data_IF_775148020901
#
_entry.id   IF_775148020901
#
_cell.length_a   1.000
_cell.length_b   1.000
_cell.length_c   1.000
_cell.angle_alpha   90.00
_cell.angle_beta   90.00
_cell.angle_gamma   90.00
#
_symmetry.space_group_name_H-M   'P 1'
#
loop_
_entity.id
_entity.type
_entity.pdbx_description
1 polymer ?
#
# COMPACT_ATOMS: atom_id res chain seq x y z
N UNK A 1 12.61 -2.92 -6.73
CA UNK A 1 10.69 -3.37 -6.64
C UNK A 1 9.73 -2.48 -6.19
N UNK A 2 8.19 -2.64 -7.01
CA UNK A 2 7.37 -1.40 -6.55
C UNK A 2 6.98 -2.15 -5.47
N UNK A 3 6.64 -1.87 -4.39
CA UNK A 3 5.27 -2.09 -3.49
C UNK A 3 4.49 -1.13 -3.04
N UNK A 4 2.97 -1.90 -2.95
CA UNK A 4 1.86 -1.45 -2.49
C UNK A 4 1.33 -1.68 -1.18
N UNK A 5 0.93 -0.51 -0.37
CA UNK A 5 0.84 -0.55 0.95
C UNK A 5 -0.27 -0.03 1.18
N UNK A 6 -1.37 -0.65 2.07
CA UNK A 6 -2.56 -0.23 2.24
C UNK A 6 -2.78 -0.19 3.79
N UNK A 7 -2.75 1.08 3.92
CA UNK A 7 -3.22 1.47 5.35
C UNK A 7 -1.72 1.71 5.68
N UNK A 8 -1.71 3.15 6.44
CA UNK A 8 -0.77 4.29 6.80
C UNK A 8 -0.45 4.47 8.01
N UNK A 9 -0.76 3.35 9.25
CA UNK A 9 -0.49 3.12 10.37
C UNK A 9 0.30 3.40 11.07
N UNK A 10 0.86 2.89 12.10
CA UNK A 10 2.80 2.58 12.56
C UNK A 10 3.08 1.61 11.87
N UNK A 11 2.78 0.30 11.52
CA UNK A 11 3.28 -1.00 10.86
C UNK A 11 3.34 -0.28 9.18
N UNK A 12 2.33 -0.01 8.95
CA UNK A 12 2.25 0.81 7.12
C UNK A 12 3.56 1.68 6.93
N UNK A 13 3.23 2.72 7.51
CA UNK A 13 4.60 3.45 7.94
C UNK A 13 5.56 3.11 7.93
N UNK A 14 6.41 2.80 8.76
CA UNK A 14 7.45 1.88 8.88
C UNK A 14 7.87 1.10 7.63
N UNK A 15 6.82 0.11 7.46
CA UNK A 15 7.22 -0.33 6.38
C UNK A 15 7.43 0.42 5.13
N UNK A 16 7.03 1.38 5.06
CA UNK A 16 6.64 1.82 3.35
C UNK A 16 8.15 2.95 3.56
N UNK A 17 8.90 3.69 4.76
CA UNK A 17 9.89 4.25 5.17
C UNK A 17 11.28 2.77 4.97
N UNK A 18 10.81 1.84 5.46
CA UNK A 18 12.01 1.23 5.26
C UNK A 18 12.10 0.55 4.24
N UNK A 19 11.61 0.16 3.33
CA UNK A 19 11.29 -0.35 1.82
C UNK A 19 11.64 0.55 0.92
N UNK A 20 11.46 1.72 1.17
CA UNK A 20 12.22 3.03 0.27
C UNK A 20 13.50 2.90 0.63
N UNK A 21 14.14 3.22 1.56
CA UNK A 21 15.59 3.16 2.55
C UNK A 21 16.16 2.01 1.41
N UNK A 22 15.57 0.87 1.16
CA UNK A 22 16.39 0.01 0.90
C UNK A 22 16.17 0.02 -0.79
N UNK A 23 15.83 1.40 -1.28
CA UNK A 23 15.93 1.12 -2.71
C UNK A 23 14.63 1.08 -3.70
N UNK A 24 13.53 0.26 -2.89
CA UNK A 24 11.98 0.12 -3.53
C UNK A 24 10.96 0.80 -3.87
N UNK A 25 10.54 1.38 -4.75
CA UNK A 25 9.68 2.07 -5.28
C UNK A 25 8.31 1.90 -3.84
N UNK A 26 7.41 2.51 -3.30
CA UNK A 26 6.31 2.53 -2.71
C UNK A 26 5.07 3.60 -3.23
N UNK A 27 4.05 2.82 -2.85
CA UNK A 27 2.78 3.57 -2.52
C UNK A 27 1.90 3.37 -1.37
N UNK A 28 1.58 3.95 -0.85
CA UNK A 28 0.70 4.10 0.37
C UNK A 28 -0.93 4.03 -0.14
N UNK A 29 -1.71 3.35 0.40
CA UNK A 29 -3.02 4.12 0.26
C UNK A 29 -3.60 3.58 1.91
N UNK A 30 -4.24 5.06 2.03
CA UNK A 30 -5.12 5.04 3.90
C UNK A 30 -6.80 6.03 3.35
N UNK A 31 -7.63 5.67 4.06
CA UNK A 31 -8.64 6.75 3.49
C UNK A 31 -8.82 8.13 4.36
N UNK A 32 -7.53 8.37 5.49
CA UNK A 32 -7.50 9.36 6.49
C UNK A 32 -5.99 9.63 5.67
N UNK A 33 -6.35 10.79 5.17
CA UNK A 33 -5.28 11.55 4.52
C UNK A 33 -3.76 12.11 5.11
N UNK A 34 -4.60 12.28 6.32
CA UNK A 34 -3.58 12.87 8.06
C UNK A 34 -2.87 11.86 7.93
N UNK A 35 -3.44 10.26 7.90
CA UNK A 35 -2.51 9.57 8.38
C UNK A 35 -0.92 9.59 7.29
N UNK A 36 -0.50 10.07 6.70
CA UNK A 36 0.33 10.34 5.61
C UNK A 36 1.20 11.00 6.26
N UNK A 37 1.27 11.83 7.62
CA UNK A 37 1.91 12.34 7.99
C UNK A 37 3.20 11.34 8.83
N UNK A 38 2.64 10.52 9.11
CA UNK A 38 3.71 9.43 9.66
C UNK A 38 4.77 8.63 8.48
N UNK A 39 4.87 9.42 7.15
CA UNK A 39 5.62 9.02 6.29
C UNK A 39 7.03 10.02 6.56
N UNK A 40 6.53 11.08 7.53
CA UNK A 40 7.74 12.13 7.20
C UNK A 40 8.07 12.82 6.02
N UNK A 41 8.61 13.99 6.15
CA UNK A 41 8.54 14.76 5.00
C UNK A 41 9.99 14.30 4.33
N UNK A 42 10.32 13.29 3.95
CA UNK A 42 11.55 12.73 3.39
C UNK A 42 11.12 11.56 2.46
N UNK A 43 9.80 11.13 2.71
CA UNK A 43 9.37 9.90 2.13
C UNK A 43 9.28 10.45 0.50
N UNK A 44 9.40 10.26 -0.34
CA UNK A 44 9.48 10.13 -2.27
C UNK A 44 8.50 9.25 -2.63
N UNK A 45 7.96 8.43 -2.44
CA UNK A 45 6.73 7.63 -2.55
C UNK A 45 5.55 8.38 -2.87
N UNK A 46 5.08 7.47 -3.58
CA UNK A 46 3.18 8.00 -3.55
C UNK A 46 2.34 8.11 -2.29
N UNK A 47 1.53 8.63 -2.44
CA UNK A 47 0.17 8.54 -1.16
C UNK A 47 -0.79 8.56 -2.10
N UNK A 48 -1.69 7.45 -2.38
CA UNK A 48 -3.45 7.68 -2.38
C UNK A 48 -4.20 7.76 -1.09
N UNK A 49 -4.64 8.87 -1.65
CA UNK A 49 -6.17 8.44 -0.56
C UNK A 49 -7.25 8.14 -1.11
N UNK A 50 -8.12 6.57 -0.45
CA UNK A 50 -8.92 6.31 -1.03
C UNK A 50 -9.55 4.81 -0.42
N UNK A 51 -10.13 3.97 -0.71
CA UNK A 51 -10.01 2.63 -0.24
C UNK A 51 -9.73 1.52 -0.49
N UNK A 52 -8.88 0.79 0.10
CA UNK A 52 -7.53 0.08 -0.82
C UNK A 52 -7.79 -1.29 -1.67
N UNK A 53 -9.20 -1.17 -1.57
CA UNK A 53 -9.55 -2.33 -2.46
C UNK A 53 -10.41 -1.94 -3.60
N UNK A 54 -10.67 -0.86 -4.10
CA UNK A 54 -11.00 0.32 -5.19
C UNK A 54 -10.12 0.07 -6.07
N UNK A 55 -10.26 -0.70 -7.25
CA UNK A 55 -10.04 -0.85 -8.44
C UNK A 55 -8.70 0.43 -8.64
N UNK A 56 -10.22 1.83 -8.90
CA UNK A 56 -9.41 2.85 -9.17
C UNK A 56 -7.70 3.25 -8.49
N UNK A 57 -8.44 3.19 -7.05
CA UNK A 57 -7.50 3.44 -5.98
C UNK A 57 -6.09 2.67 -6.09
N UNK A 58 -6.42 1.33 -5.91
CA UNK A 58 -5.12 0.60 -6.67
C UNK A 58 -4.80 0.98 -7.73
N UNK A 59 -4.63 1.41 -8.72
CA UNK A 59 -4.51 1.66 -9.94
C UNK A 59 -3.33 2.74 -10.11
N UNK A 60 -4.08 4.00 -9.69
CA UNK A 60 -3.17 5.05 -9.19
C UNK A 60 -2.22 4.26 -8.04
N UNK A 61 -2.05 3.58 -7.01
CA UNK A 61 -0.52 3.33 -6.94
C UNK A 61 0.24 2.23 -7.77
N UNK A 62 -0.04 2.17 -8.76
CA UNK A 62 0.71 1.30 -9.54
C UNK A 62 0.18 -0.15 -9.47
N UNK A 63 -0.52 -0.68 -8.82
CA UNK A 63 -0.90 -2.33 -8.45
C UNK A 63 -0.50 -2.69 -9.44
N UNK A 64 -0.50 -2.54 -10.70
CA UNK A 64 -0.28 -3.26 -11.85
C UNK A 64 1.38 -3.65 -12.47
N UNK A 65 1.86 -2.59 -12.04
CA UNK A 65 3.71 -2.70 -11.66
C UNK A 65 4.08 -3.57 -10.50
N UNK A 66 3.23 -4.08 -9.69
CA UNK A 66 3.30 -4.36 -8.23
C UNK A 66 3.97 -5.67 -8.31
N UNK A 67 5.21 -5.76 -7.42
CA UNK A 67 5.88 -7.06 -7.07
C UNK A 67 5.46 -7.66 -5.70
N UNK A 68 4.81 -6.67 -5.09
CA UNK A 68 4.10 -6.97 -3.99
C UNK A 68 2.99 -6.44 -3.19
N UNK A 69 2.47 -6.31 -2.49
CA UNK A 69 1.26 -5.72 -2.08
C UNK A 69 1.10 -6.07 -0.34
N UNK A 70 1.20 -5.33 0.37
CA UNK A 70 0.67 -5.13 2.12
C UNK A 70 -0.45 -4.64 2.76
N UNK A 71 -1.85 -5.41 3.09
CA UNK A 71 -2.70 -4.92 3.66
C UNK A 71 -2.62 -4.57 4.97
N UNK A 72 -2.32 -3.71 5.62
CA UNK A 72 -2.19 -3.86 7.18
C UNK A 72 -2.60 -2.61 7.88
N UNK A 73 -4.11 -2.25 7.09
CA UNK A 73 -4.48 -1.63 7.81
C UNK A 73 -5.09 -2.02 9.09
N UNK A 74 -6.53 -1.54 9.93
CA UNK A 74 -6.71 -1.70 11.07
C UNK A 74 -8.13 -2.66 10.62
N UNK A 75 -8.50 -2.64 9.88
CA UNK A 75 -9.71 -3.52 8.93
C UNK A 75 -9.77 -4.87 8.78
N UNK A 76 -9.54 -5.95 9.01
CA UNK A 76 -9.15 -7.21 9.11
C UNK A 76 -9.94 -7.54 7.91
N UNK A 77 -11.10 -7.22 7.65
CA UNK A 77 -11.99 -8.08 6.44
C UNK A 77 -11.81 -6.79 4.87
N UNK A 78 -11.22 -5.75 5.17
CA UNK A 78 -10.76 -4.96 4.31
C UNK A 78 -9.35 -5.34 4.11
N UNK A 79 -8.47 -5.69 4.82
CA UNK A 79 -7.24 -6.34 4.28
C UNK A 79 -7.50 -7.88 3.79
N UNK A 80 -8.45 -8.49 4.35
CA UNK A 80 -8.45 -9.49 3.35
C UNK A 80 -9.00 -9.55 2.11
N UNK A 81 -9.94 -8.67 1.74
CA UNK A 81 -10.69 -8.60 0.66
C UNK A 81 -9.35 -7.29 -0.78
N UNK A 82 -9.12 -6.77 0.10
CA UNK A 82 -7.84 -6.08 -0.40
C UNK A 82 -6.59 -6.96 -1.03
N UNK A 83 -6.24 -7.85 -0.72
CA UNK A 83 -5.34 -8.93 -0.62
C UNK A 83 -5.76 -9.78 -1.69
N UNK A 84 -6.68 -10.17 -1.58
CA UNK A 84 -7.41 -10.89 -2.70
C UNK A 84 -7.75 -10.40 -4.19
N UNK A 85 -7.99 -8.89 -4.13
CA UNK A 85 -8.14 -8.45 -5.49
C UNK A 85 -6.35 -8.32 -6.27
N UNK A 86 -5.75 -8.11 -5.32
CA UNK A 86 -4.34 -7.91 -5.62
C UNK A 86 -4.21 -8.86 -6.19
N UNK A 87 -3.92 -10.39 -5.65
CA UNK A 87 -3.76 -11.29 -5.78
C UNK A 87 -4.63 -12.20 -7.42
N UNK A 88 -5.97 -12.35 -7.10
CA UNK A 88 -6.52 -12.65 -8.36
C UNK A 88 -6.97 -11.75 -9.40
N UNK A 89 -6.95 -10.26 -9.05
CA UNK A 89 -7.48 -9.37 -10.46
C UNK A 89 -5.79 -9.02 -10.68
N UNK A 90 -5.24 -8.95 -10.57
CA UNK A 90 -3.76 -7.91 -10.68
C UNK A 90 -2.44 -9.02 -10.82
N UNK A 91 -2.87 -10.10 -10.35
CA UNK A 91 -1.83 -11.15 -10.01
C UNK A 91 -0.61 -11.21 -9.31
N UNK A 92 -0.85 -10.16 -8.45
CA UNK A 92 0.62 -9.72 -7.67
C UNK A 92 0.71 -10.87 -7.07
N UNK A 93 2.68 -10.91 -6.91
CA UNK A 93 2.94 -12.80 -6.63
C UNK A 93 2.96 -12.52 -4.81
N UNK A 94 3.19 -11.37 -4.45
CA UNK A 94 4.19 -11.47 -2.90
C UNK A 94 3.10 -10.77 -2.34
N UNK A 95 1.81 -11.14 -1.25
CA UNK A 95 0.69 -10.69 -1.36
C UNK A 95 0.68 -10.75 0.38
N UNK A 96 0.73 -10.32 1.22
CA UNK A 96 0.62 -10.01 2.87
C UNK A 96 -0.59 -9.58 3.26
N UNK A 97 -1.50 -10.15 4.27
CA UNK A 97 -2.52 -9.24 4.79
C UNK A 97 -2.23 -9.67 6.34
#
# INVERSE_FOLDING_TARGET
MHVVIMGCGRVGSSLATDLEAAGHTVAVIDQAREAFRRLGPNFKGKTVTGVGFDRDVLREAGIQDADAFAAVSNGDNSNILAARVARETYGVQNVVA
#
